data_IF_257700632131
#
_entry.id   IF_257700632131
#
_cell.length_a   1.000
_cell.length_b   1.000
_cell.length_c   1.000
_cell.angle_alpha   90.00
_cell.angle_beta   90.00
_cell.angle_gamma   90.00
#
_symmetry.space_group_name_H-M   'P 1'
#
loop_
_entity.id
_entity.type
_entity.pdbx_description
1 polymer ?
#
# COMPACT_ATOMS: atom_id res chain seq x y z
N UNK A 1 20.61 -7.69 22.03
CA UNK A 1 19.07 -7.63 21.11
C UNK A 1 19.43 -7.45 19.59
N UNK A 2 18.92 -8.83 19.25
CA UNK A 2 19.02 -9.40 17.77
C UNK A 2 18.82 -8.30 16.75
N UNK A 3 19.22 -7.32 15.48
CA UNK A 3 18.82 -6.37 14.94
C UNK A 3 17.45 -6.55 14.79
N UNK A 4 17.52 -7.65 14.25
CA UNK A 4 15.65 -7.94 14.00
C UNK A 4 14.26 -7.69 15.27
N UNK A 5 14.92 -7.28 16.56
CA UNK A 5 13.81 -6.55 17.10
C UNK A 5 14.00 -5.01 17.56
N UNK A 6 14.42 -4.52 16.04
CA UNK A 6 14.32 -3.23 16.16
C UNK A 6 13.50 -2.63 15.04
N UNK A 7 13.75 -3.35 14.12
CA UNK A 7 13.17 -2.97 12.81
C UNK A 7 11.96 -3.42 12.00
N UNK A 8 11.47 -4.75 12.82
CA UNK A 8 10.35 -6.26 12.46
C UNK A 8 10.49 -5.95 11.08
N UNK A 9 11.34 -5.77 10.11
CA UNK A 9 11.43 -6.00 8.93
C UNK A 9 12.24 -7.27 8.58
N UNK A 10 11.86 -7.93 8.01
CA UNK A 10 12.45 -9.76 7.24
C UNK A 10 12.91 -9.36 5.97
N UNK A 11 13.79 -10.41 5.63
CA UNK A 11 14.58 -10.45 4.08
C UNK A 11 13.30 -10.36 3.19
N UNK A 12 12.63 -11.03 3.26
CA UNK A 12 11.35 -11.36 2.61
C UNK A 12 10.30 -10.24 2.11
N UNK A 13 10.43 -9.12 3.43
CA UNK A 13 9.95 -7.78 2.83
C UNK A 13 10.72 -7.08 1.98
N UNK A 14 11.74 -7.35 1.51
CA UNK A 14 12.46 -6.81 0.34
C UNK A 14 12.95 -7.51 -0.87
N UNK A 15 11.71 -8.82 -0.89
CA UNK A 15 11.77 -9.50 -2.25
C UNK A 15 11.59 -8.97 -2.82
N UNK A 16 11.97 -8.48 -4.50
CA UNK A 16 11.44 -7.93 -5.35
C UNK A 16 10.75 -9.02 -6.43
N UNK A 17 10.32 -9.99 -6.06
CA UNK A 17 10.11 -11.22 -7.13
C UNK A 17 8.89 -10.79 -6.28
N UNK A 18 8.70 -10.59 -5.18
CA UNK A 18 7.37 -10.32 -4.43
C UNK A 18 6.47 -8.84 -4.60
N UNK A 19 6.20 -8.98 -5.75
CA UNK A 19 5.40 -7.42 -5.84
C UNK A 19 4.28 -7.02 -5.79
N UNK A 20 3.41 -8.27 -4.83
CA UNK A 20 2.01 -7.62 -4.82
C UNK A 20 2.24 -7.36 -3.20
N UNK A 21 3.32 -7.75 -2.66
CA UNK A 21 3.19 -7.75 -0.85
C UNK A 21 2.84 -6.35 -0.27
N UNK A 22 1.90 -6.44 -0.45
CA UNK A 22 1.28 -4.89 0.75
C UNK A 22 2.15 -4.41 1.98
N UNK A 23 1.53 -5.99 2.31
CA UNK A 23 2.09 -5.78 4.26
C UNK A 23 3.57 -5.64 4.34
N UNK A 24 4.59 -5.64 3.32
CA UNK A 24 5.98 -5.53 3.00
C UNK A 24 6.15 -4.24 2.84
N UNK A 25 5.26 -3.42 1.93
CA UNK A 25 5.33 -2.18 1.75
C UNK A 25 4.67 -0.95 3.35
N UNK A 26 3.51 -1.33 3.60
CA UNK A 26 3.28 -1.00 4.94
C UNK A 26 3.92 -0.55 6.02
N UNK A 27 4.84 -2.04 6.62
CA UNK A 27 6.23 -1.62 7.11
C UNK A 27 7.10 -1.07 6.63
N UNK A 28 7.29 -1.26 5.61
CA UNK A 28 8.67 0.00 4.82
C UNK A 28 8.40 1.37 5.31
N UNK A 29 7.39 1.71 4.95
CA UNK A 29 7.12 2.95 4.91
C UNK A 29 6.50 3.65 6.80
N UNK A 30 6.28 2.42 7.95
CA UNK A 30 6.23 2.98 9.18
C UNK A 30 7.56 4.27 9.82
N UNK A 31 7.20 4.78 10.57
CA UNK A 31 7.41 5.85 10.82
C UNK A 31 9.00 5.30 11.76
N UNK A 32 9.07 4.36 12.54
CA UNK A 32 10.26 3.70 13.63
C UNK A 32 11.46 3.55 12.13
N UNK A 33 10.84 2.78 10.81
CA UNK A 33 11.61 2.27 10.04
C UNK A 33 12.76 3.75 9.53
N UNK A 34 11.81 4.61 9.51
CA UNK A 34 12.49 5.95 8.58
C UNK A 34 13.37 6.59 10.08
N UNK A 35 13.38 6.54 11.25
CA UNK A 35 13.80 6.57 12.42
C UNK A 35 15.09 5.92 12.32
N UNK A 36 15.16 4.73 12.41
CA UNK A 36 16.19 3.78 12.04
C UNK A 36 17.61 4.30 11.07
N UNK A 37 16.54 4.14 9.61
CA UNK A 37 17.37 4.80 8.56
C UNK A 37 18.56 5.57 8.87
N UNK A 38 17.56 6.98 9.48
CA UNK A 38 18.22 8.13 9.85
C UNK A 38 19.68 7.94 11.07
N UNK A 39 19.41 6.68 11.72
CA UNK A 39 20.69 6.71 12.89
C UNK A 39 21.68 5.75 12.52
N UNK A 40 20.86 4.92 11.78
CA UNK A 40 22.26 3.48 10.88
C UNK A 40 22.90 3.66 10.08
N UNK A 41 22.11 4.44 9.07
CA UNK A 41 22.44 4.52 7.54
C UNK A 41 22.81 5.89 7.19
N UNK A 42 24.03 6.33 7.06
CA UNK A 42 24.47 7.17 6.54
C UNK A 42 23.93 7.59 5.70
N UNK A 43 23.82 9.19 4.89
CA UNK A 43 23.40 9.67 3.71
C UNK A 43 21.96 9.24 3.51
N UNK A 44 20.83 8.46 3.94
CA UNK A 44 19.80 7.88 3.84
C UNK A 44 18.68 8.94 3.87
N UNK A 45 18.67 10.78 3.53
CA UNK A 45 17.65 11.72 3.63
C UNK A 45 16.72 11.19 2.29
N UNK A 46 17.26 11.00 1.54
CA UNK A 46 16.60 10.48 0.09
C UNK A 46 15.64 9.56 0.49
N UNK A 47 16.12 8.44 0.83
CA UNK A 47 15.29 7.30 0.90
C UNK A 47 14.32 7.72 2.09
N UNK A 48 14.71 7.86 3.07
CA UNK A 48 13.48 8.41 4.66
C UNK A 48 12.58 9.40 3.93
N UNK A 49 12.94 10.55 2.81
CA UNK A 49 11.84 11.40 2.08
C UNK A 49 10.95 10.42 1.66
N UNK A 50 10.99 9.49 0.30
CA UNK A 50 10.72 8.59 -0.56
C UNK A 50 9.44 7.62 0.61
N UNK A 51 10.00 7.25 1.55
CA UNK A 51 9.20 6.56 2.15
C UNK A 51 8.07 7.15 3.20
N UNK A 52 8.58 8.85 3.20
CA UNK A 52 7.39 9.58 4.14
C UNK A 52 6.50 9.78 3.22
N UNK A 53 6.85 10.08 1.79
CA UNK A 53 5.95 10.25 1.11
C UNK A 53 4.80 8.95 0.22
N UNK A 54 5.31 8.22 0.35
CA UNK A 54 4.39 7.11 0.55
C UNK A 54 3.35 6.92 1.85
N UNK A 55 3.91 6.59 2.93
CA UNK A 55 3.47 6.67 3.99
C UNK A 55 1.82 7.72 4.03
N UNK A 56 2.75 8.74 3.62
CA UNK A 56 1.80 9.95 3.51
C UNK A 56 0.60 10.15 2.38
N UNK A 57 0.79 9.22 1.49
CA UNK A 57 -0.25 9.10 0.30
C UNK A 57 -1.24 7.26 0.62
N UNK A 58 -0.41 6.62 1.28
CA UNK A 58 -1.32 5.50 1.82
C UNK A 58 -2.57 5.93 3.24
N UNK A 59 -1.82 6.16 3.83
CA UNK A 59 -2.41 6.95 4.96
C UNK A 59 -3.67 8.25 4.83
N UNK A 60 -3.18 8.98 4.27
CA UNK A 60 -4.17 9.64 3.80
C UNK A 60 -5.66 8.92 3.16
N UNK A 61 -5.74 7.81 2.71
CA UNK A 61 -7.34 7.25 2.58
C UNK A 61 -7.08 5.96 3.46
N UNK A 62 -6.48 5.51 4.25
CA UNK A 62 -6.48 4.09 4.94
C UNK A 62 -6.47 4.31 6.54
N UNK A 63 -5.52 5.26 7.17
CA UNK A 63 -5.63 5.50 8.18
C UNK A 63 -6.99 6.38 8.87
N UNK A 64 -7.45 5.46 9.60
CA UNK A 64 -9.02 5.32 9.86
C UNK A 64 -8.90 7.02 11.39
N UNK A 65 -7.88 6.87 11.49
CA UNK A 65 -7.49 7.37 12.39
C UNK A 65 -6.95 9.33 12.99
N UNK A 66 -6.67 9.24 11.12
CA UNK A 66 -6.49 10.88 10.62
C UNK A 66 -7.66 11.26 10.71
N UNK A 67 -7.67 12.54 11.23
CA UNK A 67 -8.44 13.52 10.81
C UNK A 67 -8.94 14.23 9.50
N UNK A 68 -9.71 14.58 8.60
CA UNK A 68 -9.83 15.24 6.98
C UNK A 68 -8.89 16.14 7.18
N UNK A 69 -8.72 16.90 8.09
CA UNK A 69 -6.89 18.27 7.87
C UNK A 69 -5.82 17.11 7.84
N UNK A 70 -5.96 16.49 8.84
CA UNK A 70 -4.50 15.58 8.38
C UNK A 70 -4.30 14.77 6.73
N UNK A 71 -5.55 14.18 6.57
CA UNK A 71 -5.67 13.02 5.23
C UNK A 71 -5.30 14.48 4.25
N UNK A 72 -5.91 15.68 4.29
CA UNK A 72 -5.96 16.53 2.99
C UNK A 72 -4.26 17.18 2.84
N UNK A 73 -3.80 17.52 4.22
CA UNK A 73 -1.90 17.47 4.46
C UNK A 73 -1.38 16.80 3.99
N UNK A 74 -1.40 15.25 4.26
CA UNK A 74 -0.37 14.51 3.74
C UNK A 74 -0.66 13.88 2.21
N UNK A 75 -1.90 14.04 1.77
CA UNK A 75 -2.07 13.73 0.24
C UNK A 75 -1.29 15.30 -0.68
N UNK A 76 -1.24 16.41 -0.11
CA UNK A 76 -1.67 17.29 -0.90
C UNK A 76 0.50 17.65 -0.72
N UNK A 77 0.67 17.68 0.35
CA UNK A 77 2.12 17.63 0.84
C UNK A 77 2.61 16.31 -0.10
N UNK A 78 2.70 15.44 -0.11
CA UNK A 78 2.88 14.41 -1.09
C UNK A 78 2.73 14.99 -2.61
N UNK A 79 1.74 14.98 -3.22
CA UNK A 79 1.68 15.89 -4.82
C UNK A 79 2.60 16.63 -4.78
N UNK A 80 2.82 17.72 -4.25
CA UNK A 80 3.37 19.19 -4.36
C UNK A 80 4.76 18.46 -4.29
N UNK A 81 5.21 17.96 -2.87
CA UNK A 81 6.75 17.39 -3.33
C UNK A 81 7.09 16.75 -4.59
N UNK A 82 6.18 16.28 -5.12
CA UNK A 82 6.62 15.45 -6.19
C UNK A 82 6.36 16.22 -7.62
N UNK A 83 5.93 17.30 -7.66
CA UNK A 83 6.05 18.40 -8.89
C UNK A 83 7.37 19.16 -8.54
N UNK A 84 8.09 19.50 -7.51
CA UNK A 84 8.66 19.60 -6.92
C UNK A 84 10.26 19.21 -7.17
N UNK A 85 9.88 17.94 -6.85
CA UNK A 85 11.05 16.86 -7.28
C UNK A 85 10.88 16.88 -9.19
N UNK A 86 9.79 16.12 -9.56
CA UNK A 86 9.57 16.22 -11.13
C UNK A 86 10.58 17.93 -11.49
N UNK A 87 10.45 19.08 -11.39
CA UNK A 87 10.75 19.88 -12.28
C UNK A 87 12.33 20.02 -11.49
N UNK A 88 12.52 19.86 -10.78
CA UNK A 88 14.26 19.42 -10.16
C UNK A 88 14.61 19.29 -11.16
N UNK A 89 14.23 17.83 -11.31
CA UNK A 89 15.01 17.10 -12.25
C UNK A 89 14.89 17.20 -13.88
N UNK A 90 14.01 18.10 -14.18
CA UNK A 90 14.05 18.66 -15.44
C UNK A 90 14.84 20.14 -15.14
N UNK A 91 15.39 20.68 -14.16
CA UNK A 91 16.79 21.84 -14.34
C UNK A 91 18.37 20.64 -13.88
N UNK A 92 17.72 19.59 -14.08
CA UNK A 92 19.55 18.87 -13.81
C UNK A 92 19.31 17.58 -15.09
N UNK A 93 20.72 17.98 -15.44
CA UNK A 93 21.27 17.20 -16.80
C UNK A 93 22.02 16.44 -16.68
N UNK A 94 22.36 15.42 -14.92
CA UNK A 94 22.51 14.30 -14.47
C UNK A 94 21.72 13.14 -14.42
N UNK A 95 20.12 13.80 -13.94
CA UNK A 95 19.13 12.36 -14.20
C UNK A 95 17.97 12.48 -15.00
N UNK A 96 17.87 11.59 -15.76
CA UNK A 96 16.68 11.77 -16.23
C UNK A 96 15.20 11.14 -16.04
N UNK A 97 14.30 12.01 -16.58
CA UNK A 97 13.24 11.83 -16.07
C UNK A 97 12.39 10.08 -15.54
N UNK A 98 12.90 9.49 -16.84
CA UNK A 98 12.45 7.94 -17.45
C UNK A 98 12.98 7.31 -16.35
N UNK A 99 14.26 7.47 -16.39
CA UNK A 99 15.08 5.94 -15.18
C UNK A 99 15.08 6.42 -13.67
N UNK A 100 14.96 7.81 -13.08
CA UNK A 100 14.86 8.48 -11.59
C UNK A 100 13.88 9.15 -11.30
N UNK A 101 12.67 9.21 -11.89
CA UNK A 101 11.23 9.43 -11.43
C UNK A 101 10.48 8.25 -11.72
N UNK A 102 9.79 8.48 -10.52
CA UNK A 102 8.36 7.20 -10.43
C UNK A 102 7.70 7.20 -11.76
N UNK A 103 7.12 6.47 -11.65
CA UNK A 103 6.32 6.25 -13.41
C UNK A 103 5.32 7.29 -13.25
N UNK A 104 5.11 7.86 -14.50
CA UNK A 104 3.86 9.15 -14.85
C UNK A 104 2.45 8.57 -14.56
N UNK A 105 2.26 7.50 -14.23
CA UNK A 105 1.35 6.78 -13.93
C UNK A 105 0.59 6.85 -12.18
N UNK A 106 2.02 6.59 -11.30
CA UNK A 106 2.06 6.72 -10.33
C UNK A 106 2.18 8.21 -9.71
N UNK A 107 2.93 9.10 -10.09
CA UNK A 107 2.29 10.76 -10.11
C UNK A 107 1.18 11.03 -10.09
N UNK A 108 0.49 11.08 -11.75
CA UNK A 108 -0.69 11.02 -11.58
C UNK A 108 -1.90 10.77 -11.16
N UNK A 109 -1.43 9.46 -10.40
CA UNK A 109 -2.83 8.46 -9.20
C UNK A 109 -2.56 9.61 -8.42
N UNK A 110 -1.37 9.92 -7.97
CA UNK A 110 -1.46 10.78 -6.63
C UNK A 110 -2.25 12.18 -6.51
N UNK A 111 -1.93 12.88 -7.90
CA UNK A 111 -2.59 14.32 -8.13
C UNK A 111 -4.24 13.70 -8.10
N UNK A 112 -4.64 12.95 -8.85
CA UNK A 112 -6.26 12.70 -9.13
C UNK A 112 -6.54 12.54 -7.45
N UNK A 113 -6.30 11.51 -6.75
CA UNK A 113 -6.32 11.31 -5.63
C UNK A 113 -6.47 12.87 -4.83
N UNK A 114 -5.43 13.63 -4.75
CA UNK A 114 -5.38 14.74 -4.32
C UNK A 114 -6.81 15.87 -4.15
N UNK A 115 -6.79 16.17 -5.62
CA UNK A 115 -8.28 16.85 -6.16
C UNK A 115 -9.44 15.97 -5.90
N UNK A 116 -9.64 14.48 -6.07
CA UNK A 116 -10.81 13.56 -5.89
C UNK A 116 -11.30 14.22 -4.29
N UNK A 117 -10.29 14.03 -3.13
CA UNK A 117 -10.19 13.85 -1.53
C UNK A 117 -11.49 15.28 -1.86
N UNK A 118 -10.52 16.66 -2.10
CA UNK A 118 -11.33 17.46 -2.01
C UNK A 118 -12.46 17.63 -2.49
N UNK A 119 -12.79 17.09 -3.35
CA UNK A 119 -14.12 17.33 -4.28
C UNK A 119 -14.92 16.12 -3.29
N UNK A 120 -14.70 15.87 -3.02
CA UNK A 120 -15.21 15.07 -2.12
C UNK A 120 -16.10 15.30 -1.04
N UNK A 121 -15.17 15.78 -0.18
CA UNK A 121 -15.75 16.62 0.80
C UNK A 121 -15.95 17.92 0.84
N UNK A 122 -16.23 18.75 -0.43
CA UNK A 122 -16.97 20.09 -1.21
C UNK A 122 -18.32 19.48 -1.25
N UNK A 123 -18.22 18.14 -1.76
CA UNK A 123 -19.33 17.49 -2.25
C UNK A 123 -20.22 17.14 -0.98
N UNK A 124 -20.03 16.39 -0.48
CA UNK A 124 -20.41 15.88 1.46
C UNK A 124 -20.61 16.82 2.27
N UNK A 125 -20.49 18.15 2.25
CA UNK A 125 -20.44 19.89 2.33
C UNK A 125 -21.79 20.09 1.90
N UNK A 126 -21.76 20.41 0.44
CA UNK A 126 -22.88 20.57 -0.07
C UNK A 126 -24.19 19.96 0.40
N UNK A 127 -24.31 18.87 0.37
CA UNK A 127 -25.17 17.37 0.68
C UNK A 127 -25.46 17.51 2.21
N UNK A 128 -24.68 18.12 2.98
CA UNK A 128 -24.72 18.31 4.66
C UNK A 128 -24.90 16.48 5.71
N UNK A 129 -24.00 16.09 4.88
CA UNK A 129 -23.29 14.26 4.89
C UNK A 129 -21.77 14.42 4.77
N UNK A 130 -21.07 15.49 5.75
CA UNK A 130 -19.84 15.25 6.46
C UNK A 130 -19.20 14.06 6.84
N UNK A 131 -20.60 13.23 7.62
CA UNK A 131 -20.21 12.13 8.54
C UNK A 131 -19.95 10.85 7.71
N UNK A 132 -20.38 11.35 6.32
CA UNK A 132 -20.52 9.91 5.03
C UNK A 132 -18.78 9.79 4.42
N UNK A 133 -17.95 10.72 4.88
CA UNK A 133 -16.45 10.87 4.17
C UNK A 133 -15.97 9.45 5.09
N UNK A 134 -15.99 8.35 4.28
CA UNK A 134 -14.91 7.40 4.27
C UNK A 134 -14.29 6.72 3.83
N UNK A 135 -12.97 7.68 3.68
CA UNK A 135 -12.27 7.21 2.54
C UNK A 135 -11.39 6.04 2.22
N UNK A 136 -11.24 4.95 3.67
CA UNK A 136 -10.91 3.92 3.24
C UNK A 136 -11.68 2.70 2.38
N UNK A 137 -12.71 3.50 1.92
CA UNK A 137 -13.92 2.92 1.00
C UNK A 137 -13.40 3.11 -0.16
N UNK A 138 -12.54 3.80 -0.49
CA UNK A 138 -12.48 4.59 -2.04
C UNK A 138 -10.95 3.87 -2.82
N UNK A 139 -10.76 2.34 -2.14
CA UNK A 139 -9.83 1.63 -2.21
C UNK A 139 -10.47 -0.02 -3.15
N UNK A 140 -10.23 -0.42 -3.62
CA UNK A 140 -10.43 -1.66 -4.42
C UNK A 140 -10.13 -3.05 -3.52
N UNK A 141 -9.70 -2.66 -2.09
CA UNK A 141 -9.27 -3.82 -0.94
C UNK A 141 -10.42 -4.65 -0.98
N UNK A 142 -11.84 -4.31 -0.77
CA UNK A 142 -13.15 -4.54 -0.62
C UNK A 142 -13.45 -5.87 -1.92
N UNK A 143 -13.07 -5.39 -2.77
CA UNK A 143 -13.08 -6.36 -3.88
C UNK A 143 -12.10 -7.84 -3.97
N UNK A 144 -10.90 -7.17 -3.65
CA UNK A 144 -9.37 -8.03 -3.38
C UNK A 144 -9.71 -9.46 -2.22
N UNK A 145 -10.44 -8.86 -0.93
CA UNK A 145 -10.98 -9.95 -0.45
C UNK A 145 -12.09 -11.01 -0.88
N UNK A 146 -12.94 -10.21 -1.42
CA UNK A 146 -13.94 -10.90 -1.93
C UNK A 146 -13.54 -12.12 -2.71
N UNK A 147 -12.62 -11.44 -4.24
CA UNK A 147 -12.39 -12.02 -5.19
C UNK A 147 -11.35 -13.08 -4.51
N UNK A 148 -10.64 -13.21 -3.49
CA UNK A 148 -10.04 -14.01 -2.73
C UNK A 148 -10.49 -14.99 -2.06
N UNK A 149 -11.70 -14.94 -1.71
CA UNK A 149 -12.75 -15.83 -0.90
C UNK A 149 -13.49 -16.27 -2.08
N UNK A 150 -13.89 -16.52 -3.20
CA UNK A 150 -14.45 -16.71 -4.39
C UNK A 150 -13.38 -17.69 -5.01
N UNK A 151 -12.08 -17.29 -5.16
CA UNK A 151 -10.82 -18.66 -5.50
C UNK A 151 -11.10 -19.64 -4.32
N UNK A 152 -11.06 -19.33 -2.85
CA UNK A 152 -10.71 -20.19 -2.17
C UNK A 152 -11.70 -21.13 -2.14
N UNK A 153 -13.25 -20.54 -2.43
CA UNK A 153 -14.35 -21.63 -2.20
C UNK A 153 -14.37 -22.23 -3.78
N UNK A 154 -13.60 -22.02 -5.22
CA UNK A 154 -13.44 -22.67 -6.28
C UNK A 154 -12.56 -23.67 -6.07
N UNK A 155 -11.34 -23.56 -5.56
CA UNK A 155 -10.77 -24.83 -4.90
C UNK A 155 -11.19 -25.77 -4.43
N UNK A 156 -11.91 -25.40 -3.30
CA UNK A 156 -12.52 -26.43 -2.39
C UNK A 156 -13.63 -27.19 -2.93
N UNK A 157 -14.38 -26.56 -3.90
CA UNK A 157 -15.29 -27.60 -4.66
C UNK A 157 -14.25 -28.51 -5.73
N UNK A 158 -13.29 -27.89 -6.25
CA UNK A 158 -12.66 -28.89 -7.02
C UNK A 158 -11.74 -29.94 -6.13
N UNK A 159 -11.58 -30.09 -5.43
CA UNK A 159 -10.46 -30.90 -4.55
C UNK A 159 -11.54 -31.80 -3.79
N UNK A 160 -12.87 -31.14 -3.31
CA UNK A 160 -14.18 -32.16 -3.42
C UNK A 160 -14.24 -32.87 -4.34
N UNK A 161 -14.99 -32.42 -5.51
CA UNK A 161 -15.06 -33.21 -6.74
C UNK A 161 -14.07 -34.24 -7.38
N UNK A 162 -12.80 -33.95 -6.87
CA UNK A 162 -11.88 -34.57 -7.26
C UNK A 162 -11.56 -36.10 -6.38
N UNK A 163 -11.87 -35.50 -5.04
CA UNK A 163 -11.95 -36.60 -3.75
C UNK A 163 -13.10 -37.60 -3.94
N UNK A 164 -14.32 -36.99 -4.56
CA UNK A 164 -15.05 -37.93 -4.76
C UNK A 164 -15.15 -38.68 -5.77
N UNK A 165 -14.45 -38.35 -7.07
CA UNK A 165 -13.80 -38.81 -8.55
C UNK A 165 -12.50 -40.08 -7.86
N UNK A 166 -12.09 -39.70 -6.90
CA UNK A 166 -10.96 -41.24 -6.34
C UNK A 166 -11.43 -41.97 -5.24
N UNK A 167 -12.72 -41.98 -4.97
CA UNK A 167 -13.08 -42.47 -3.92
C UNK A 167 -12.90 -42.23 -2.88
N UNK A 168 -12.11 -41.02 -2.61
CA UNK A 168 -11.71 -40.40 -1.28
C UNK A 168 -13.08 -39.50 -0.42
N UNK A 169 -13.24 -39.79 0.19
CA UNK A 169 -13.86 -39.21 1.31
C UNK A 169 -12.92 -38.03 1.84
N UNK A 170 -12.96 -36.95 1.67
CA UNK A 170 -11.85 -35.56 2.24
C UNK A 170 -13.48 -35.36 3.36
N UNK A 171 -13.04 -35.29 4.64
CA UNK A 171 -13.61 -35.29 6.05
C UNK A 171 -13.99 -33.17 5.49
N UNK A 172 -15.18 -32.72 5.67
CA UNK A 172 -15.60 -31.29 5.77
C UNK A 172 -14.15 -30.31 6.68
N UNK A 173 -13.36 -31.10 7.25
CA UNK A 173 -12.38 -30.00 8.25
C UNK A 173 -11.01 -30.11 7.43
N UNK A 174 -10.59 -31.02 6.45
CA UNK A 174 -9.30 -30.74 6.48
C UNK A 174 -8.85 -29.79 5.62
N UNK A 175 -8.07 -28.88 5.69
CA UNK A 175 -8.02 -27.41 4.98
C UNK A 175 -6.56 -28.40 4.01
N UNK A 176 -6.56 -28.11 2.59
CA UNK A 176 -6.03 -28.06 1.68
C UNK A 176 -4.37 -27.64 1.68
N UNK A 177 -4.24 -27.17 2.90
CA UNK A 177 -3.19 -25.83 2.40
C UNK A 177 -2.04 -26.63 3.54
N UNK A 178 -1.71 -27.33 4.40
CA UNK A 178 -1.18 -27.93 5.23
C UNK A 178 -0.16 -28.98 4.43
N UNK A 179 0.12 -29.06 3.40
CA UNK A 179 0.49 -30.33 2.79
C UNK A 179 1.45 -29.63 1.89
N UNK A 180 1.66 -28.17 1.43
CA UNK A 180 2.71 -27.45 0.57
C UNK A 180 3.22 -27.43 1.40
N UNK A 181 4.69 -28.13 1.74
CA UNK A 181 5.95 -27.77 2.90
C UNK A 181 6.23 -26.11 2.46
N UNK A 182 6.20 -25.67 3.08
CA UNK A 182 7.05 -24.07 2.29
C UNK A 182 8.48 -24.68 2.91
#
# INVERSE_FOLDING_TARGET
MSQKEQHLLKESDLNLNDKMNYGAVEKLCNEDIRKLLKIQVPRSQGTQFYLKLMNYVTSSYLDKSLSVEEKLYRIWFSYFALRVWRYWMTCDDCYSLQDNFMTSNFASCIEINAHALVLSILKLKEMKCEQCLVTWHFGSQACESEFSRCQRIAASRYYTEEGVKQGILIPPHVRPFDSLGR
#
